data_IF_152254216948
#
_entry.id   IF_152254216948
#
_cell.length_a   1.000
_cell.length_b   1.000
_cell.length_c   1.000
_cell.angle_alpha   90.00
_cell.angle_beta   90.00
_cell.angle_gamma   90.00
#
_symmetry.space_group_name_H-M   'P 1'
#
loop_
_entity.id
_entity.type
_entity.pdbx_description
1 polymer ?
#
# COMPACT_ATOMS: atom_id res chain seq x y z
N UNK A 1 -23.39 -9.60 -13.61
CA UNK A 1 -22.17 -9.06 -14.13
C UNK A 1 -21.91 -8.43 -12.76
N UNK A 2 -20.41 -9.11 -12.36
CA UNK A 2 -20.53 -8.49 -10.75
C UNK A 2 -19.07 -7.16 -11.75
N UNK A 3 -19.45 -6.32 -10.49
CA UNK A 3 -18.79 -4.99 -10.29
C UNK A 3 -18.51 -4.57 -8.97
N UNK A 4 -16.76 -4.62 -8.77
CA UNK A 4 -16.54 -4.23 -7.82
C UNK A 4 -15.14 -4.01 -7.65
N UNK A 5 -14.51 -3.42 -6.58
CA UNK A 5 -12.94 -3.02 -6.40
C UNK A 5 -12.37 -3.65 -4.84
N UNK A 6 -10.60 -4.41 -5.07
CA UNK A 6 -10.12 -5.59 -4.07
C UNK A 6 -8.93 -4.31 -4.24
N UNK A 7 -8.82 -3.77 -3.00
CA UNK A 7 -7.31 -3.32 -2.58
C UNK A 7 -6.67 -4.07 -1.68
N UNK A 8 -5.47 -4.43 -1.86
CA UNK A 8 -4.52 -4.86 -0.65
C UNK A 8 -3.69 -4.23 -0.44
N UNK A 9 -3.31 -3.91 0.78
CA UNK A 9 -2.22 -2.88 1.77
C UNK A 9 -1.44 -3.61 1.55
N UNK A 10 -0.06 -3.34 0.61
CA UNK A 10 1.44 -3.59 1.10
C UNK A 10 1.78 -2.79 1.86
N UNK A 11 3.33 -3.04 1.57
CA UNK A 11 4.38 -2.47 2.35
C UNK A 11 5.64 -2.73 1.46
N UNK A 12 6.79 -2.25 1.87
CA UNK A 12 8.57 -2.31 1.01
C UNK A 12 8.47 -3.63 1.06
N UNK A 13 8.36 -4.44 2.00
CA UNK A 13 8.33 -5.59 1.83
C UNK A 13 7.87 -6.50 1.00
N UNK A 14 7.05 -6.30 -0.15
CA UNK A 14 6.66 -6.65 -0.91
C UNK A 14 7.01 -6.82 -2.06
N UNK A 15 8.19 -5.78 -2.22
CA UNK A 15 8.89 -5.77 -3.05
C UNK A 15 10.54 -6.27 -2.47
N UNK A 16 11.17 -6.01 -1.65
CA UNK A 16 12.25 -6.05 -1.14
C UNK A 16 12.21 -6.98 0.30
N UNK A 17 13.12 -7.71 0.65
CA UNK A 17 13.49 -8.06 1.83
C UNK A 17 14.38 -7.47 2.67
N UNK A 18 13.95 -7.69 3.93
CA UNK A 18 15.13 -6.45 4.90
C UNK A 18 15.25 -7.62 6.13
N UNK A 19 16.53 -7.50 6.78
CA UNK A 19 17.21 -8.70 7.96
C UNK A 19 16.42 -8.65 8.77
N UNK A 20 16.19 -9.71 9.51
CA UNK A 20 15.35 -9.49 10.44
C UNK A 20 13.58 -9.89 10.17
N UNK A 21 13.34 -9.37 9.44
CA UNK A 21 11.60 -9.54 9.20
C UNK A 21 11.30 -10.72 7.95
N UNK A 22 12.16 -11.95 8.28
CA UNK A 22 11.54 -12.75 7.49
C UNK A 22 10.56 -13.22 7.40
N UNK A 23 9.71 -13.23 8.38
CA UNK A 23 8.19 -14.07 7.80
C UNK A 23 7.29 -12.56 7.29
N UNK A 24 7.19 -11.49 8.12
CA UNK A 24 6.89 -10.36 7.54
C UNK A 24 7.01 -9.79 5.79
N UNK A 25 8.55 -10.08 5.39
CA UNK A 25 8.91 -10.37 3.81
C UNK A 25 7.96 -11.38 2.99
N UNK A 26 7.64 -12.38 3.81
CA UNK A 26 6.88 -13.74 2.90
C UNK A 26 5.86 -12.89 2.80
N UNK A 27 5.34 -13.00 4.19
CA UNK A 27 3.70 -12.46 4.00
C UNK A 27 3.14 -11.26 2.69
N UNK A 28 4.06 -10.29 3.04
CA UNK A 28 4.00 -9.59 1.83
C UNK A 28 4.37 -9.31 0.64
N UNK A 29 5.20 -10.29 0.70
CA UNK A 29 5.48 -10.33 -1.19
C UNK A 29 4.09 -11.65 -1.47
N UNK A 30 3.80 -12.79 -0.60
CA UNK A 30 3.07 -13.63 -0.71
C UNK A 30 1.50 -12.63 -1.66
N UNK A 31 1.28 -12.26 -0.74
CA UNK A 31 0.15 -10.88 -0.87
C UNK A 31 -0.13 -10.21 -1.82
N UNK A 32 1.39 -9.77 -2.02
CA UNK A 32 1.77 -8.55 -3.27
C UNK A 32 0.88 -9.55 -4.96
N UNK A 33 1.75 -11.23 -4.57
CA UNK A 33 1.34 -12.33 -5.74
C UNK A 33 0.21 -12.72 -5.46
N UNK A 34 -0.56 -12.88 -4.59
CA UNK A 34 -1.71 -13.02 -4.46
C UNK A 34 -3.04 -12.09 -5.50
N UNK A 35 -2.39 -10.81 -5.12
CA UNK A 35 -3.35 -9.83 -5.77
C UNK A 35 -2.92 -9.63 -7.01
N UNK A 36 -2.01 -10.05 -7.69
CA UNK A 36 -1.40 -9.97 -9.27
C UNK A 36 -2.63 -11.58 -9.66
N UNK A 37 -2.63 -12.53 -9.09
CA UNK A 37 -3.31 -13.89 -9.38
C UNK A 37 -4.70 -13.22 -9.23
N UNK A 38 -5.01 -12.35 -8.33
CA UNK A 38 -6.66 -12.48 -8.53
C UNK A 38 -7.24 -11.39 -9.49
N UNK A 39 -5.95 -10.02 -10.01
CA UNK A 39 -6.23 -8.91 -10.57
C UNK A 39 -6.26 -9.69 -12.01
N UNK A 40 -5.58 -10.83 -11.99
CA UNK A 40 -6.12 -11.31 -13.50
C UNK A 40 -6.95 -12.31 -13.75
N UNK A 41 -7.50 -12.98 -12.72
CA UNK A 41 -8.31 -13.88 -12.46
C UNK A 41 -9.87 -13.40 -12.13
N UNK A 42 -10.00 -11.75 -11.84
CA UNK A 42 -11.16 -11.38 -11.79
C UNK A 42 -11.08 -10.06 -12.81
N UNK A 43 -10.16 -9.45 -13.08
CA UNK A 43 -10.23 -8.65 -14.09
C UNK A 43 -11.47 -8.55 -15.15
N UNK A 44 -11.19 -9.45 -16.04
CA UNK A 44 -12.26 -9.82 -17.13
C UNK A 44 -13.64 -9.92 -16.51
N UNK A 45 -14.12 -10.25 -15.06
CA UNK A 45 -15.08 -10.41 -14.62
C UNK A 45 -15.41 -9.34 -14.09
N UNK A 46 -14.63 -7.95 -14.29
CA UNK A 46 -15.55 -7.07 -14.02
C UNK A 46 -15.14 -6.47 -12.63
N UNK A 47 -13.80 -7.03 -11.98
CA UNK A 47 -13.26 -6.56 -10.60
C UNK A 47 -12.39 -5.72 -10.71
N UNK A 48 -12.10 -4.72 -10.18
CA UNK A 48 -10.99 -3.89 -10.61
C UNK A 48 -9.89 -4.37 -9.22
N UNK A 49 -8.57 -5.22 -9.31
CA UNK A 49 -8.12 -5.52 -8.15
C UNK A 49 -6.33 -4.65 -8.01
N UNK A 50 -6.19 -4.20 -7.30
CA UNK A 50 -4.88 -3.24 -6.85
C UNK A 50 -4.09 -3.52 -5.78
N UNK A 51 -2.91 -2.83 -5.70
CA UNK A 51 -2.24 -3.24 -4.53
C UNK A 51 -1.27 -1.61 -4.43
N UNK A 52 -1.84 -1.21 -2.54
CA UNK A 52 -1.19 -0.18 -2.47
C UNK A 52 0.15 -0.46 -1.71
N UNK A 53 1.16 -0.35 -1.80
CA UNK A 53 2.65 -0.34 -1.64
C UNK A 53 2.47 0.89 -0.31
N UNK A 54 2.41 0.91 1.09
CA UNK A 54 2.95 1.85 1.79
C UNK A 54 4.16 1.91 2.48
N UNK A 55 5.49 2.29 1.82
CA UNK A 55 6.75 2.45 2.28
C UNK A 55 6.91 3.54 3.05
N UNK A 56 6.80 3.76 4.51
CA UNK A 56 7.10 4.51 5.08
C UNK A 56 6.37 4.29 6.80
N UNK A 57 6.89 5.43 7.67
CA UNK A 57 5.95 5.60 9.28
C UNK A 57 4.77 6.41 8.74
N UNK A 58 3.31 5.95 8.54
CA UNK A 58 1.96 6.61 8.61
C UNK A 58 2.17 7.86 9.87
N UNK A 59 1.62 8.67 9.69
CA UNK A 59 1.45 10.19 10.58
C UNK A 59 -0.60 9.89 11.07
N UNK A 60 0.09 8.19 12.19
CA UNK A 60 -1.53 7.95 12.86
C UNK A 60 -1.31 7.61 13.97
N UNK A 61 -2.27 7.12 14.55
CA UNK A 61 -2.28 7.17 16.44
C UNK A 61 -1.46 6.20 16.73
N UNK A 62 -1.09 4.98 16.32
CA UNK A 62 -0.52 3.52 16.26
C UNK A 62 1.51 4.09 16.68
N UNK A 63 1.59 5.52 15.27
CA UNK A 63 3.42 5.83 15.71
C UNK A 63 3.39 6.82 16.98
N UNK A 64 1.89 7.84 17.09
CA UNK A 64 1.95 8.68 17.87
C UNK A 64 1.83 8.39 19.67
N UNK A 65 1.33 6.70 19.83
CA UNK A 65 1.11 6.52 20.94
C UNK A 65 2.21 5.28 21.51
N UNK A 66 2.84 4.64 20.48
CA UNK A 66 3.36 3.39 20.59
C UNK A 66 4.84 3.97 20.57
N UNK A 67 5.31 4.96 19.33
CA UNK A 67 6.88 5.27 19.42
C UNK A 67 6.46 6.62 19.01
N UNK A 68 6.20 7.62 19.91
CA UNK A 68 6.47 9.12 20.25
C UNK A 68 7.80 9.41 19.77
N UNK A 69 8.64 9.04 20.07
CA UNK A 69 9.85 9.89 20.03
C UNK A 69 10.54 9.04 18.49
N UNK A 70 10.33 8.25 17.83
CA UNK A 70 10.23 8.12 16.94
C UNK A 70 9.31 9.16 15.33
N UNK A 71 8.05 9.36 15.76
CA UNK A 71 7.34 10.37 15.74
C UNK A 71 8.04 11.60 15.75
N UNK A 72 8.78 11.85 16.82
CA UNK A 72 9.20 13.42 16.67
C UNK A 72 10.54 13.46 16.05
N UNK A 73 11.25 12.50 16.00
CA UNK A 73 12.51 12.41 14.98
C UNK A 73 12.24 12.47 13.50
N UNK A 74 11.23 11.88 13.01
CA UNK A 74 10.39 11.97 12.08
C UNK A 74 10.04 13.04 11.43
N UNK A 75 9.48 13.98 12.16
CA UNK A 75 8.71 15.09 12.26
C UNK A 75 7.96 14.85 11.08
N UNK A 76 7.03 15.93 10.60
CA UNK A 76 5.64 15.66 9.92
C UNK A 76 6.41 15.32 8.40
N UNK A 77 7.64 16.29 7.95
CA UNK A 77 7.44 15.53 6.43
C UNK A 77 8.58 13.70 6.29
N UNK A 78 8.95 13.30 7.53
CA UNK A 78 9.50 11.77 7.16
C UNK A 78 8.67 10.91 7.28
N UNK A 79 6.60 11.50 7.78
CA UNK A 79 5.72 10.56 7.92
C UNK A 79 5.06 10.71 6.95
N UNK A 80 4.39 9.54 6.66
CA UNK A 80 3.20 9.69 4.99
C UNK A 80 2.28 10.24 6.14
N UNK A 81 1.19 11.13 4.80
CA UNK A 81 0.12 11.83 5.23
C UNK A 81 -1.21 10.61 5.27
N UNK A 82 -2.08 10.35 6.18
CA UNK A 82 -3.28 10.04 5.81
C UNK A 82 -4.37 10.24 4.80
N UNK A 83 -4.31 11.62 4.91
CA UNK A 83 -5.25 12.03 3.76
C UNK A 83 -4.51 11.76 2.24
N UNK A 84 -3.55 11.92 2.01
CA UNK A 84 -2.35 11.24 0.82
C UNK A 84 -2.78 9.61 0.56
N UNK A 85 -2.95 9.28 1.95
CA UNK A 85 -3.14 7.51 1.57
C UNK A 85 -4.56 7.73 1.34
N UNK A 86 -5.62 7.79 1.66
CA UNK A 86 -7.07 8.27 1.04
C UNK A 86 -7.77 8.28 0.20
N UNK A 87 -6.68 9.50 -0.31
CA UNK A 87 -7.27 9.76 -2.05
C UNK A 87 -6.41 8.97 -3.03
N UNK A 88 -5.32 8.44 -2.46
CA UNK A 88 -4.82 6.98 -3.24
C UNK A 88 -5.90 5.65 -3.25
N UNK A 89 -6.36 5.62 -2.19
CA UNK A 89 -7.75 4.28 -2.73
C UNK A 89 -8.45 4.79 -3.06
N UNK A 90 -9.40 6.07 -2.47
CA UNK A 90 -10.40 6.59 -3.68
C UNK A 90 -9.82 7.06 -5.27
N UNK A 91 -9.01 7.18 -5.15
CA UNK A 91 -8.82 7.22 -7.01
C UNK A 91 -8.74 5.98 -7.50
N UNK A 92 -7.90 4.88 -6.81
CA UNK A 92 -8.38 3.37 -7.55
C UNK A 92 -9.73 3.24 -7.23
N UNK A 93 -10.34 3.23 -6.54
CA UNK A 93 -11.77 2.89 -6.43
C UNK A 93 -12.62 3.55 -7.72
N UNK A 94 -12.14 4.90 -7.90
CA UNK A 94 -12.97 5.21 -8.75
C UNK A 94 -12.64 5.08 -10.35
N UNK A 95 -11.55 4.32 -10.73
CA UNK A 95 -10.91 4.53 -12.32
C UNK A 95 -11.98 3.52 -12.64
N UNK A 96 -11.99 4.23 -14.32
CA UNK A 96 -12.70 3.75 -14.58
C UNK A 96 -12.07 2.07 -15.67
N UNK A 97 -12.58 0.85 -15.77
CA UNK A 97 -12.55 -0.74 -16.43
C UNK A 97 -11.15 -0.16 -17.38
N UNK A 98 -11.42 0.86 -18.68
CA UNK A 98 -11.11 1.32 -19.24
C UNK A 98 -8.86 1.47 -19.02
N UNK A 99 -8.64 1.45 -17.99
CA UNK A 99 -7.28 2.22 -16.99
C UNK A 99 -6.90 1.90 -15.69
N UNK A 100 -7.08 0.64 -15.68
CA UNK A 100 -7.15 0.15 -14.31
C UNK A 100 -5.92 0.17 -13.60
N UNK A 101 -5.08 0.48 -12.58
CA UNK A 101 -3.90 0.35 -11.98
C UNK A 101 -3.89 -1.00 -11.00
N UNK A 102 -2.85 -1.43 -11.47
CA UNK A 102 -2.48 -2.72 -10.34
C UNK A 102 -2.05 -2.36 -9.48
N UNK A 103 -0.74 -1.33 -9.28
CA UNK A 103 -0.07 -1.34 -8.23
C UNK A 103 -0.02 0.69 -7.95
N UNK A 104 0.36 1.18 -6.60
CA UNK A 104 0.38 2.11 -6.44
C UNK A 104 1.72 2.32 -5.17
N UNK A 105 2.28 2.63 -5.18
CA UNK A 105 3.83 3.01 -4.75
C UNK A 105 4.05 4.20 -3.75
N UNK A 106 3.91 4.29 -2.17
CA UNK A 106 2.95 5.73 -1.54
C UNK A 106 4.56 6.11 -0.41
N UNK A 107 4.72 6.70 -0.44
CA UNK A 107 5.88 7.37 0.45
C UNK A 107 6.04 8.71 0.46
N UNK A 108 7.25 9.36 1.50
CA UNK A 108 6.95 10.48 1.56
C UNK A 108 8.13 11.30 0.40
N UNK A 109 8.03 12.62 0.17
CA UNK A 109 9.19 12.92 -0.83
C UNK A 109 9.92 13.29 -0.16
N UNK A 110 10.94 12.70 0.61
CA UNK A 110 12.40 12.79 1.62
C UNK A 110 12.78 11.19 1.64
N UNK A 111 11.74 10.02 1.27
CA UNK A 111 12.52 9.07 1.32
C UNK A 111 13.40 8.76 0.94
N UNK A 112 14.45 7.99 1.07
CA UNK A 112 15.65 7.58 -0.01
C UNK A 112 15.63 6.17 -0.40
N UNK A 113 15.87 6.04 -1.84
CA UNK A 113 15.64 4.36 -1.99
C UNK A 113 16.81 3.51 -2.37
#
# INVERSE_FOLDING_TARGET
>A
SGRGTLLFTGASASLRGRANFGAFNSAKAGLRTLAQAMAKEYGPKGIHVGHVVIDGAIAGDKIMRHLPELAKKLGKDGMINLKGIVQSYVHLYRQSAGAWTFELDLRTSIEKW
#
